data_IF_483161076838
#
_entry.id   IF_483161076838
#
_cell.length_a   1.000
_cell.length_b   1.000
_cell.length_c   1.000
_cell.angle_alpha   90.00
_cell.angle_beta   90.00
_cell.angle_gamma   90.00
#
_symmetry.space_group_name_H-M   'P 1'
#
loop_
_entity.id
_entity.type
_entity.pdbx_description
1 polymer ?
#
# COMPACT_ATOMS: atom_id res chain seq x y z
N UNK A 1 -3.05 12.62 -27.25
CA UNK A 1 -4.80 13.09 -26.53
C UNK A 1 -5.42 13.26 -27.42
N UNK A 2 -5.99 12.52 -26.74
CA UNK A 2 -7.51 12.48 -27.75
C UNK A 2 -8.73 13.31 -28.08
N UNK A 3 -8.71 14.39 -26.73
CA UNK A 3 -9.41 15.58 -26.55
C UNK A 3 -8.80 16.89 -25.95
N UNK A 4 -8.93 17.96 -26.89
CA UNK A 4 -8.03 19.28 -26.54
C UNK A 4 -8.51 20.12 -24.85
N UNK A 5 -10.02 19.42 -24.38
CA UNK A 5 -10.59 19.97 -23.13
C UNK A 5 -10.13 18.91 -22.40
N UNK A 6 -9.01 18.08 -22.21
CA UNK A 6 -9.07 17.33 -21.25
C UNK A 6 -7.92 17.90 -19.96
N UNK A 7 -7.39 19.00 -20.78
CA UNK A 7 -6.11 19.98 -19.81
C UNK A 7 -4.90 19.50 -19.50
N UNK A 8 -4.43 18.26 -20.54
CA UNK A 8 -3.19 17.47 -20.58
C UNK A 8 -2.78 18.13 -22.43
N UNK A 9 -1.46 18.16 -21.94
CA UNK A 9 -0.60 18.39 -23.32
C UNK A 9 0.00 16.84 -23.97
N UNK A 10 0.10 17.13 -25.20
CA UNK A 10 1.39 16.01 -25.66
C UNK A 10 2.49 15.70 -25.00
N UNK A 11 3.44 14.85 -24.46
CA UNK A 11 4.90 14.88 -23.98
C UNK A 11 4.98 14.88 -22.22
N UNK A 12 3.05 15.56 -21.95
CA UNK A 12 3.41 15.33 -20.24
C UNK A 12 3.33 13.37 -19.37
N UNK A 13 4.34 13.55 -18.74
CA UNK A 13 4.15 12.57 -17.70
C UNK A 13 3.45 11.81 -16.91
N UNK A 14 2.49 11.28 -17.01
CA UNK A 14 1.06 10.93 -15.62
C UNK A 14 1.37 9.98 -15.40
N UNK A 15 0.75 9.88 -13.92
CA UNK A 15 0.50 8.28 -12.91
C UNK A 15 -0.90 8.02 -13.38
N UNK A 16 -1.28 7.11 -13.62
CA UNK A 16 -3.06 6.45 -14.07
C UNK A 16 -3.47 5.87 -13.10
N UNK A 17 -4.52 6.58 -12.49
CA UNK A 17 -5.39 5.58 -11.27
C UNK A 17 -5.85 4.86 -12.27
N UNK A 18 -6.05 3.51 -11.56
CA UNK A 18 -6.70 1.90 -12.19
C UNK A 18 -8.07 1.94 -11.75
N UNK A 19 -8.67 3.15 -10.80
CA UNK A 19 -9.88 3.14 -10.13
C UNK A 19 -10.69 3.95 -11.00
N UNK A 20 -11.90 3.53 -11.55
CA UNK A 20 -12.45 4.00 -12.26
C UNK A 20 -14.06 3.43 -11.66
N UNK A 21 -14.65 4.56 -10.43
CA UNK A 21 -16.02 4.32 -10.16
C UNK A 21 -16.92 5.28 -10.98
N UNK A 22 -18.57 4.43 -10.72
CA UNK A 22 -19.16 5.15 -11.53
C UNK A 22 -20.03 6.32 -11.40
N UNK A 23 -19.70 6.99 -10.26
CA UNK A 23 -19.85 8.30 -10.18
C UNK A 23 -22.13 8.22 -9.19
N UNK A 24 -22.58 7.18 -9.52
CA UNK A 24 -23.97 7.28 -9.65
C UNK A 24 -24.64 6.09 -8.84
N UNK A 25 -23.86 4.79 -8.48
CA UNK A 25 -24.79 4.54 -6.90
C UNK A 25 -24.50 5.03 -5.78
N UNK A 26 -25.39 3.94 -4.81
CA UNK A 26 -25.02 4.34 -3.51
C UNK A 26 -23.86 4.92 -2.67
N UNK A 27 -23.24 3.96 -3.06
CA UNK A 27 -21.64 4.24 -2.07
C UNK A 27 -21.25 5.09 -2.70
N UNK A 28 -21.14 5.29 -4.41
CA UNK A 28 -20.77 7.04 -4.67
C UNK A 28 -21.05 7.98 -4.22
N UNK A 29 -22.70 8.07 -4.01
CA UNK A 29 -23.15 9.14 -3.85
C UNK A 29 -22.76 9.13 -2.13
N UNK A 30 -22.58 8.23 -1.34
CA UNK A 30 -22.31 8.29 0.36
C UNK A 30 -20.59 8.36 0.46
N UNK A 31 -19.69 9.14 -0.77
CA UNK A 31 -18.66 9.33 -0.23
C UNK A 31 -17.84 8.14 -0.03
N UNK A 32 -18.45 6.82 -0.79
CA UNK A 32 -17.43 5.52 -0.54
C UNK A 32 -16.67 5.37 -2.06
N UNK A 33 -16.64 5.58 -2.95
CA UNK A 33 -16.05 5.29 -4.32
C UNK A 33 -15.21 4.24 -4.33
N UNK A 34 -14.09 3.58 -3.86
CA UNK A 34 -13.87 2.23 -3.76
C UNK A 34 -15.17 0.99 -3.35
N UNK A 35 -16.14 1.38 -2.51
CA UNK A 35 -17.09 0.28 -2.84
C UNK A 35 -17.98 0.26 -4.01
N UNK A 36 -17.62 1.36 -5.02
CA UNK A 36 -18.87 1.82 -5.91
C UNK A 36 -19.22 -0.09 -6.64
N UNK A 37 -20.65 -0.31 -6.48
CA UNK A 37 -21.41 -1.33 -7.35
C UNK A 37 -20.93 -1.57 -8.41
N UNK A 38 -20.34 -0.60 -9.41
CA UNK A 38 -19.68 -0.83 -10.79
C UNK A 38 -18.84 -0.29 -11.17
N UNK A 39 -17.69 -1.00 -10.48
CA UNK A 39 -16.21 -0.47 -9.94
C UNK A 39 -15.40 -1.04 -11.45
N UNK A 40 -14.92 -0.27 -12.33
CA UNK A 40 -14.14 -0.76 -12.92
C UNK A 40 -12.49 -0.60 -12.62
N UNK A 41 -12.10 -1.07 -12.59
CA UNK A 41 -10.57 -1.05 -11.76
C UNK A 41 -9.64 -1.79 -12.46
N UNK A 42 -8.59 -1.39 -13.04
CA UNK A 42 -7.43 -2.16 -14.60
C UNK A 42 -7.23 -3.26 -13.89
N UNK A 43 -7.16 -4.58 -14.12
CA UNK A 43 -6.53 -5.61 -13.98
C UNK A 43 -7.45 -6.53 -12.73
N UNK A 44 -8.32 -5.78 -12.50
CA UNK A 44 -9.38 -6.85 -11.45
C UNK A 44 -10.22 -7.96 -12.16
N UNK A 45 -9.93 -8.95 -11.74
CA UNK A 45 -10.84 -10.02 -11.93
C UNK A 45 -11.84 -10.16 -10.92
N UNK A 46 -12.37 -9.21 -10.23
CA UNK A 46 -13.37 -9.34 -9.62
C UNK A 46 -14.89 -9.27 -10.17
N UNK A 47 -15.00 -8.25 -10.72
CA UNK A 47 -16.13 -8.65 -11.64
C UNK A 47 -15.87 -9.58 -12.96
N UNK A 48 -17.19 -10.15 -13.38
CA UNK A 48 -17.43 -10.31 -14.77
C UNK A 48 -17.81 -10.20 -15.28
N UNK A 49 -17.10 -9.70 -16.88
CA UNK A 49 -16.19 -10.09 -17.45
C UNK A 49 -15.11 -9.58 -16.89
N UNK A 50 -14.20 -9.96 -16.67
CA UNK A 50 -12.57 -9.15 -15.96
C UNK A 50 -12.54 -8.18 -16.51
N UNK A 51 -12.09 -7.22 -15.98
CA UNK A 51 -11.26 -5.79 -16.62
C UNK A 51 -9.91 -5.70 -16.90
N UNK A 52 -9.57 -5.65 -18.01
CA UNK A 52 -8.23 -5.68 -18.44
C UNK A 52 -7.39 -4.52 -18.19
N UNK A 53 -6.24 -5.31 -17.82
CA UNK A 53 -4.58 -4.44 -17.02
C UNK A 53 -4.08 -3.64 -17.89
N UNK A 54 -3.07 -2.56 -17.13
CA UNK A 54 -2.94 -1.55 -17.99
C UNK A 54 -1.31 -2.01 -18.50
N UNK A 55 -1.08 -3.60 -18.53
CA UNK A 55 0.39 -3.78 -18.87
C UNK A 55 -0.28 -3.75 -20.61
N UNK A 56 0.28 -2.62 -21.41
CA UNK A 56 -0.25 -2.25 -22.84
C UNK A 56 0.86 -0.61 -23.39
N UNK A 57 1.36 -1.08 -24.25
CA UNK A 57 1.98 0.66 -24.79
C UNK A 57 1.05 1.81 -24.97
N UNK A 58 -0.10 1.40 -25.17
CA UNK A 58 -1.14 2.52 -25.92
C UNK A 58 -2.33 2.02 -24.47
N UNK A 59 -2.83 2.66 -23.68
CA UNK A 59 -3.61 2.63 -22.54
C UNK A 59 -5.01 4.11 -22.99
N UNK A 60 -6.27 3.71 -23.29
CA UNK A 60 -7.21 5.00 -23.32
C UNK A 60 -7.50 5.02 -21.88
N UNK A 61 -7.46 5.83 -21.08
CA UNK A 61 -8.24 6.70 -20.16
C UNK A 61 -8.98 7.53 -20.01
N UNK A 62 -9.56 7.91 -18.99
CA UNK A 62 -10.28 9.09 -18.77
C UNK A 62 -9.60 10.16 -18.14
N UNK A 63 -9.62 11.25 -18.17
CA UNK A 63 -8.80 12.55 -17.82
C UNK A 63 -8.49 12.58 -16.13
N UNK A 64 -9.73 12.15 -16.22
CA UNK A 64 -10.48 12.10 -14.34
C UNK A 64 -9.35 10.87 -13.59
N UNK A 65 -8.41 10.06 -14.82
CA UNK A 65 -8.14 8.91 -14.22
C UNK A 65 -6.25 9.82 -14.33
N UNK A 66 -6.16 10.61 -14.65
CA UNK A 66 -4.17 11.20 -15.06
C UNK A 66 -3.66 12.04 -13.91
N UNK A 67 -3.27 11.83 -13.65
CA UNK A 67 -2.43 12.84 -12.39
C UNK A 67 -0.74 13.25 -12.98
N UNK A 68 -0.54 14.27 -12.79
CA UNK A 68 0.60 15.13 -13.52
C UNK A 68 1.82 14.40 -12.92
N UNK A 69 3.23 14.26 -13.90
CA UNK A 69 4.33 13.92 -12.72
C UNK A 69 4.59 14.96 -12.89
N UNK A 70 5.54 15.97 -11.72
CA UNK A 70 6.76 16.73 -11.93
C UNK A 70 7.85 16.24 -12.60
N UNK A 71 8.64 17.45 -13.28
CA UNK A 71 9.92 17.19 -13.79
C UNK A 71 10.60 16.01 -13.13
N UNK A 72 10.75 15.99 -11.80
CA UNK A 72 11.87 15.51 -10.81
C UNK A 72 11.28 13.89 -10.79
N UNK A 73 9.99 14.06 -11.00
CA UNK A 73 9.27 12.40 -10.47
C UNK A 73 9.39 11.61 -11.76
N UNK A 74 10.21 10.50 -11.30
CA UNK A 74 10.69 9.45 -12.26
C UNK A 74 9.20 8.55 -12.86
N UNK A 75 9.11 7.79 -13.96
CA UNK A 75 8.10 7.11 -14.39
C UNK A 75 7.83 5.71 -13.38
N UNK A 76 9.00 5.37 -13.16
CA UNK A 76 9.03 4.55 -11.95
C UNK A 76 8.62 4.81 -10.76
N UNK A 77 8.95 5.80 -10.15
CA UNK A 77 7.89 6.54 -8.75
C UNK A 77 6.59 6.76 -9.15
N UNK A 78 6.49 7.07 -10.18
CA UNK A 78 4.83 7.36 -10.48
C UNK A 78 4.08 6.30 -10.62
N UNK A 79 4.45 4.76 -10.97
CA UNK A 79 3.53 3.28 -10.93
C UNK A 79 3.74 3.03 -9.61
N UNK A 80 4.68 3.70 -8.41
CA UNK A 80 4.17 3.30 -7.25
C UNK A 80 3.27 4.23 -6.64
N UNK A 81 2.59 5.20 -7.13
CA UNK A 81 1.27 5.65 -6.47
C UNK A 81 0.20 5.10 -6.25
N UNK A 82 -0.25 4.09 -6.91
CA UNK A 82 -1.40 3.21 -7.00
C UNK A 82 -1.02 2.32 -5.51
N UNK A 83 -0.25 1.08 -5.15
CA UNK A 83 0.51 0.64 -3.94
C UNK A 83 0.73 1.44 -2.61
N UNK A 84 1.26 3.24 -3.22
CA UNK A 84 1.09 3.52 -1.99
C UNK A 84 -0.22 4.24 -1.79
N UNK A 85 -0.95 5.01 -2.40
CA UNK A 85 -2.44 4.61 -2.11
C UNK A 85 -3.16 3.96 -1.18
N UNK A 86 -2.73 2.79 -1.00
CA UNK A 86 -3.47 1.59 -0.40
C UNK A 86 -2.98 1.56 1.21
N UNK A 87 -1.77 2.35 1.29
CA UNK A 87 -1.06 2.75 2.37
C UNK A 87 -2.06 3.81 3.43
N UNK A 88 -1.90 4.99 1.96
CA UNK A 88 -2.90 6.13 2.99
C UNK A 88 -3.89 5.89 3.25
N UNK A 89 -4.77 4.77 2.15
CA UNK A 89 -6.13 5.03 2.49
C UNK A 89 -5.80 3.79 3.78
N UNK A 90 -5.05 3.28 4.05
CA UNK A 90 -5.02 2.52 5.42
C UNK A 90 -4.91 3.33 6.85
N UNK A 91 -3.98 4.68 6.52
CA UNK A 91 -3.72 5.55 7.38
C UNK A 91 -5.05 6.35 7.84
N UNK A 92 -5.98 6.62 6.71
CA UNK A 92 -7.14 7.25 6.82
C UNK A 92 -8.35 6.30 8.43
N UNK A 93 -8.09 4.84 7.36
CA UNK A 93 -9.20 3.91 8.19
C UNK A 93 -8.32 3.60 9.75
N UNK A 94 -7.22 4.19 9.92
CA UNK A 94 -6.51 4.09 11.24
C UNK A 94 -7.50 5.26 12.08
N UNK A 95 -7.65 6.43 11.77
CA UNK A 95 -8.13 7.21 12.39
C UNK A 95 -6.83 9.09 12.37
N UNK A 96 -5.79 8.52 11.75
CA UNK A 96 -4.46 8.87 11.68
C UNK A 96 -3.56 8.25 12.57
N UNK A 97 -2.57 9.21 12.61
CA UNK A 97 -0.77 7.98 13.53
C UNK A 97 -0.19 9.05 14.03
N UNK A 98 -0.30 10.70 13.63
CA UNK A 98 0.34 11.56 14.05
C UNK A 98 0.52 10.88 16.05
N UNK A 99 2.12 11.10 16.49
CA UNK A 99 2.19 11.18 17.46
C UNK A 99 1.65 9.51 18.17
N UNK A 100 1.70 8.95 17.69
CA UNK A 100 1.15 7.30 18.18
C UNK A 100 2.46 5.97 17.49
N UNK A 101 2.86 5.37 18.67
CA UNK A 101 3.14 3.70 18.62
C UNK A 101 2.66 3.25 17.76
N UNK A 102 3.26 2.26 16.54
CA UNK A 102 2.48 1.67 15.51
C UNK A 102 3.56 0.63 15.30
N UNK A 103 2.86 -0.60 15.14
CA UNK A 103 3.43 -1.47 14.74
C UNK A 103 2.77 -2.54 13.45
N UNK A 104 4.29 -2.37 11.99
CA UNK A 104 3.43 -3.25 10.76
C UNK A 104 3.48 -4.71 11.32
N UNK A 105 3.00 -5.18 10.94
CA UNK A 105 3.28 -6.29 10.09
C UNK A 105 3.41 -7.54 9.27
N UNK A 106 4.44 -7.67 8.58
CA UNK A 106 4.46 -7.58 6.78
C UNK A 106 5.24 -6.50 6.35
N UNK A 107 6.27 -6.57 5.87
CA UNK A 107 7.27 -5.81 5.36
C UNK A 107 7.32 -6.11 3.65
N UNK A 108 6.46 -6.50 3.24
CA UNK A 108 6.74 -6.46 1.67
C UNK A 108 5.94 -5.32 0.93
N UNK A 109 5.97 -5.10 -0.51
CA UNK A 109 5.88 -3.88 -1.06
C UNK A 109 5.44 -2.74 -0.25
N UNK A 110 3.63 -3.14 -0.02
CA UNK A 110 2.73 -2.95 0.47
C UNK A 110 3.17 -1.98 1.97
N UNK A 111 3.56 -2.99 2.85
CA UNK A 111 4.11 -2.91 4.20
C UNK A 111 4.63 -1.66 4.33
N UNK A 112 6.22 -1.88 2.99
CA UNK A 112 7.39 -0.37 3.08
C UNK A 112 6.65 0.70 2.44
N UNK A 113 5.89 0.71 1.31
CA UNK A 113 5.27 1.96 1.12
C UNK A 113 4.32 2.22 2.66
N UNK A 114 3.43 1.74 3.22
CA UNK A 114 2.87 2.33 4.43
C UNK A 114 3.59 2.78 5.56
N UNK A 115 5.17 2.04 5.88
CA UNK A 115 5.53 2.78 6.95
C UNK A 115 6.30 4.13 5.93
N UNK A 116 6.86 3.90 4.90
CA UNK A 116 7.12 5.27 4.49
C UNK A 116 5.89 6.61 5.07
N UNK A 117 4.61 6.15 4.94
CA UNK A 117 3.09 7.06 4.79
C UNK A 117 2.96 7.34 6.36
N UNK A 118 3.33 5.89 7.25
CA UNK A 118 3.66 6.57 8.29
C UNK A 118 4.65 7.19 9.19
N UNK A 119 5.65 7.30 8.24
CA UNK A 119 7.12 8.42 9.07
C UNK A 119 6.68 9.97 8.45
N UNK A 120 6.12 10.09 7.08
CA UNK A 120 5.37 11.26 6.67
C UNK A 120 3.95 11.75 7.37
N UNK A 121 3.74 10.86 7.78
CA UNK A 121 1.99 11.23 8.71
C UNK A 121 2.44 11.52 10.36
N UNK A 122 3.70 11.54 10.67
CA UNK A 122 4.42 11.91 11.82
C UNK A 122 3.77 10.75 12.94
N UNK A 123 4.12 9.71 12.44
CA UNK A 123 3.77 8.45 13.43
C UNK A 123 5.02 8.64 14.73
N UNK A 124 5.22 8.37 15.85
CA UNK A 124 5.70 8.63 16.81
C UNK A 124 7.19 7.37 17.13
N UNK A 125 6.67 6.15 16.94
CA UNK A 125 7.22 5.09 16.48
C UNK A 125 6.97 3.99 15.61
N UNK A 126 7.80 3.58 14.49
CA UNK A 126 7.75 2.71 13.91
C UNK A 126 7.77 1.38 13.99
N UNK A 127 7.74 0.27 14.15
CA UNK A 127 7.59 -1.09 14.67
C UNK A 127 7.85 -2.10 13.66
N UNK A 128 8.70 -2.33 12.65
CA UNK A 128 7.90 -3.48 11.52
C UNK A 128 8.50 -4.44 11.90
N UNK A 129 8.07 -5.65 11.72
CA UNK A 129 8.13 -7.16 11.97
C UNK A 129 7.77 -7.91 10.61
N UNK A 130 8.93 -8.71 9.90
CA UNK A 130 8.83 -9.20 9.32
C UNK A 130 9.53 -10.97 9.37
N UNK A 131 9.34 -11.65 8.34
CA UNK A 131 10.38 -13.06 7.90
C UNK A 131 11.55 -12.33 7.26
N UNK A 132 11.70 -11.65 6.48
CA UNK A 132 12.56 -11.65 5.59
C UNK A 132 13.94 -10.49 6.19
N UNK A 133 15.19 -10.79 5.81
CA UNK A 133 16.01 -9.81 6.64
C UNK A 133 15.94 -8.36 5.37
N UNK A 134 16.12 -9.09 3.87
CA UNK A 134 15.21 -7.89 2.59
C UNK A 134 14.27 -7.07 2.96
N UNK A 135 13.37 -7.65 3.25
CA UNK A 135 12.27 -6.84 3.51
C UNK A 135 12.06 -5.79 4.90
N UNK A 136 12.77 -6.16 5.81
CA UNK A 136 13.40 -5.10 6.72
C UNK A 136 14.26 -4.43 6.69
N UNK A 137 15.00 -4.72 5.90
CA UNK A 137 16.79 -3.46 5.49
C UNK A 137 15.65 -2.65 4.58
N UNK A 138 14.78 -2.53 3.86
CA UNK A 138 13.93 -1.72 2.86
C UNK A 138 13.34 -1.01 4.20
N UNK A 139 12.70 -2.02 4.85
CA UNK A 139 11.58 -0.99 6.34
C UNK A 139 12.21 -0.02 6.75
N UNK A 140 13.99 -0.37 7.30
CA UNK A 140 14.50 0.75 8.04
C UNK A 140 14.38 2.10 6.78
N UNK A 141 15.01 1.39 5.31
CA UNK A 141 15.58 2.58 4.69
C UNK A 141 13.92 3.99 4.49
N UNK A 142 12.62 2.78 4.76
CA UNK A 142 11.76 3.05 4.32
C UNK A 142 10.73 4.49 5.97
N UNK A 143 11.69 4.48 6.80
CA UNK A 143 11.91 5.44 7.95
C UNK A 143 10.99 4.10 9.69
N UNK A 144 10.81 2.63 9.29
CA UNK A 144 11.11 1.66 10.50
C UNK A 144 12.54 2.51 11.44
N UNK A 145 11.78 2.58 13.16
CA UNK A 145 12.50 2.97 14.38
C UNK A 145 13.30 1.74 14.80
N UNK A 146 12.39 0.55 14.33
CA UNK A 146 13.02 -0.70 15.06
C UNK A 146 12.41 -1.92 13.80
N UNK A 147 13.05 -2.86 13.78
CA UNK A 147 12.55 -3.97 13.25
C UNK A 147 12.76 -5.54 13.75
N UNK A 148 12.15 -6.47 13.73
CA UNK A 148 12.29 -7.65 14.18
C UNK A 148 12.08 -9.28 12.92
N UNK A 149 13.29 -9.57 12.70
CA UNK A 149 12.71 -10.91 12.01
C UNK A 149 12.38 -11.80 12.67
N UNK A 150 11.48 -12.34 12.48
CA UNK A 150 10.29 -13.30 13.59
C UNK A 150 10.79 -14.58 13.09
N UNK A 151 11.31 -14.72 12.15
CA UNK A 151 11.92 -16.21 11.93
C UNK A 151 12.92 -16.66 12.86
N UNK A 152 13.79 -15.58 12.85
CA UNK A 152 15.17 -16.18 13.91
C UNK A 152 14.80 -15.54 15.33
N UNK A 153 14.09 -14.63 15.64
CA UNK A 153 13.33 -14.29 16.80
C UNK A 153 11.98 -14.13 17.19
N UNK A 154 11.43 -15.25 17.10
CA UNK A 154 9.97 -15.57 17.42
C UNK A 154 9.35 -14.87 18.36
N UNK A 155 9.88 -14.49 19.69
CA UNK A 155 9.50 -14.22 20.79
C UNK A 155 10.34 -12.72 20.79
N UNK A 156 9.98 -11.96 19.50
CA UNK A 156 10.99 -10.29 19.75
C UNK A 156 9.45 -9.46 20.17
N UNK A 157 8.78 -10.04 19.72
CA UNK A 157 7.52 -9.23 20.33
C UNK A 157 6.62 -9.08 21.37
N UNK A 158 7.42 -9.91 22.18
CA UNK A 158 6.87 -10.42 23.49
C UNK A 158 7.07 -9.37 24.48
N UNK A 159 8.28 -8.76 23.94
CA UNK A 159 8.41 -7.44 24.97
C UNK A 159 7.29 -6.20 25.17
N UNK A 160 6.33 -5.82 24.00
CA UNK A 160 5.69 -5.44 23.79
C UNK A 160 4.37 -5.81 24.26
N UNK A 161 3.93 -6.63 25.25
CA UNK A 161 3.29 -7.18 26.07
C UNK A 161 2.46 -6.81 27.37
N UNK A 162 3.69 -6.40 28.29
CA UNK A 162 3.62 -5.76 29.14
C UNK A 162 2.70 -4.69 29.31
N UNK A 163 2.16 -4.41 30.78
CA UNK A 163 0.95 -3.46 31.14
C UNK A 163 0.17 -3.16 30.09
N UNK A 164 -0.82 -4.44 29.65
CA UNK A 164 -1.72 -4.77 28.75
C UNK A 164 -1.48 -4.25 27.24
N UNK A 165 -0.06 -3.88 26.70
CA UNK A 165 0.12 -3.94 25.53
C UNK A 165 1.10 -2.33 25.58
N UNK A 166 1.52 -2.22 24.16
CA UNK A 166 2.03 -1.44 24.09
C UNK A 166 1.81 -0.12 22.65
N UNK A 167 1.30 -0.78 21.71
CA UNK A 167 1.32 0.27 19.91
C UNK A 167 -0.27 0.86 20.32
N UNK A 168 -0.18 1.51 19.80
CA UNK A 168 -1.73 2.34 19.85
C UNK A 168 -2.17 1.98 18.22
N UNK A 169 -1.43 2.01 17.58
CA UNK A 169 -2.26 1.24 16.37
C UNK A 169 -0.88 0.11 15.57
N UNK A 170 -1.94 -1.04 14.90
CA UNK A 170 -1.44 -2.07 13.98
C UNK A 170 -1.73 -2.13 12.74
N UNK A 171 -0.92 -2.36 11.86
CA UNK A 171 -1.09 -2.45 10.45
C UNK A 171 -1.07 -3.78 10.23
N UNK A 172 -2.01 -5.00 9.84
CA UNK A 172 -1.66 -6.14 9.21
C UNK A 172 -1.30 -6.17 7.55
N UNK A 173 -0.69 -6.08 7.61
CA UNK A 173 0.34 -6.49 5.22
C UNK A 173 0.40 -7.63 5.44
N UNK A 174 0.51 -8.87 5.93
CA UNK A 174 0.86 -9.88 5.62
C UNK A 174 0.23 -10.95 5.21
N UNK A 175 -1.18 -10.37 5.56
CA UNK A 175 -2.59 -11.66 5.84
C UNK A 175 -2.01 -12.97 6.20
N UNK A 176 -1.10 -13.08 7.36
CA UNK A 176 -1.08 -14.29 7.79
C UNK A 176 -1.68 -13.94 9.42
N UNK A 177 -2.47 -15.29 9.86
CA UNK A 177 -3.07 -14.88 10.68
C UNK A 177 -2.16 -15.08 11.87
N UNK A 178 -1.38 -15.93 12.22
CA UNK A 178 -0.11 -15.83 12.83
C UNK A 178 0.10 -14.25 13.50
N UNK A 179 0.69 -13.60 12.43
CA UNK A 179 1.25 -12.17 12.77
C UNK A 179 0.09 -11.31 13.21
N UNK A 180 -1.44 -11.75 13.20
CA UNK A 180 -2.92 -10.68 13.56
C UNK A 180 -2.73 -11.20 15.02
N UNK A 181 -2.42 -12.39 15.35
CA UNK A 181 -2.77 -13.20 16.79
C UNK A 181 -1.23 -12.44 17.76
N UNK A 182 -0.22 -12.54 17.36
CA UNK A 182 0.67 -12.33 18.03
C UNK A 182 0.75 -10.08 17.81
N UNK A 183 0.46 -9.72 16.93
CA UNK A 183 0.14 -8.49 17.32
C UNK A 183 -1.14 -8.14 18.06
N UNK A 184 -2.04 -8.89 17.82
CA UNK A 184 -3.50 -8.26 18.73
C UNK A 184 -2.69 -8.39 20.51
N UNK A 185 -1.89 -9.01 21.16
CA UNK A 185 -1.60 -9.14 22.30
C UNK A 185 -0.57 -8.10 22.55
N UNK A 186 -0.27 -7.63 21.71
CA UNK A 186 1.02 -6.02 21.51
C UNK A 186 0.27 -4.73 21.92
N UNK A 187 -1.46 -4.65 21.65
CA UNK A 187 -2.23 -3.83 21.41
C UNK A 187 -2.26 -3.00 22.94
N UNK A 188 -2.30 -2.09 22.83
CA UNK A 188 -2.54 -1.36 24.34
C UNK A 188 -4.02 -1.54 24.28
N UNK A 189 -4.87 -1.34 25.69
CA UNK A 189 -6.20 -1.13 25.39
C UNK A 189 -6.87 0.44 24.65
N UNK A 190 -8.17 0.09 23.77
CA UNK A 190 -7.98 0.85 22.73
C UNK A 190 -7.51 1.38 21.53
N UNK A 191 -6.74 0.28 21.16
CA UNK A 191 -5.54 0.25 20.04
C UNK A 191 -6.48 0.35 19.02
N UNK A 192 -6.26 0.66 18.02
CA UNK A 192 -6.51 0.21 16.47
C UNK A 192 -5.96 -0.82 15.73
N UNK A 193 -6.66 -1.40 15.11
CA UNK A 193 -5.92 -2.57 14.02
C UNK A 193 -6.48 -2.40 13.23
N UNK A 194 -5.61 -2.33 11.76
CA UNK A 194 -6.08 -2.26 10.21
C UNK A 194 -5.57 -3.59 9.98
N UNK A 195 -6.46 -4.36 9.12
CA UNK A 195 -6.19 -5.42 8.37
C UNK A 195 -5.92 -5.06 6.92
N UNK A 196 -4.58 -5.06 6.20
CA UNK A 196 -4.83 -4.55 4.80
C UNK A 196 -4.26 -5.75 4.31
N UNK A 197 -3.30 -6.86 4.91
CA UNK A 197 -2.87 -8.18 4.27
C UNK A 197 -4.17 -8.96 3.52
N UNK A 198 -4.52 -9.70 2.48
CA UNK A 198 -5.66 -10.49 2.24
C UNK A 198 -5.37 -11.64 2.23
N UNK A 199 -5.55 -12.26 3.44
CA UNK A 199 -5.71 -13.82 3.80
C UNK A 199 -6.71 -14.53 3.82
N UNK A 200 -6.93 -16.08 3.52
CA UNK A 200 -7.99 -16.76 3.97
C UNK A 200 -8.58 -16.58 5.39
N UNK A 201 -9.62 -17.34 5.50
CA UNK A 201 -10.29 -17.11 7.06
C UNK A 201 -9.14 -17.39 7.98
N UNK A 202 -9.69 -16.60 9.16
CA UNK A 202 -8.58 -16.48 10.40
C UNK A 202 -9.53 -16.40 11.47
N UNK A 203 -8.78 -17.51 12.29
CA UNK A 203 -9.12 -17.17 13.82
C UNK A 203 -8.25 -16.42 14.46
N UNK A 204 -9.50 -15.57 15.52
CA UNK A 204 -8.91 -14.49 16.10
C UNK A 204 -9.00 -15.13 17.83
N UNK A 205 -8.09 -14.62 18.71
CA UNK A 205 -8.79 -14.65 20.23
C UNK A 205 -9.51 -13.16 20.56
N UNK A 206 -10.81 -13.37 20.23
CA UNK A 206 -11.92 -12.17 20.28
C UNK A 206 -12.15 -11.99 21.57
N UNK A 207 -11.65 -12.88 22.61
CA UNK A 207 -11.73 -12.40 24.15
C UNK A 207 -10.57 -11.35 24.43
N UNK A 208 -9.81 -11.31 23.72
CA UNK A 208 -8.85 -9.92 23.70
C UNK A 208 -8.98 -9.13 23.50
N UNK A 209 -9.98 -8.85 22.15
CA UNK A 209 -10.41 -7.81 21.34
C UNK A 209 -11.74 -6.75 22.20
N UNK A 210 -12.26 -7.89 22.79
CA UNK A 210 -13.11 -7.19 23.69
C UNK A 210 -12.56 -7.27 25.06
N UNK A 211 -11.73 -7.52 25.11
CA UNK A 211 -11.24 -7.30 27.24
C UNK A 211 -10.30 -6.59 26.80
N UNK A 212 -9.89 -5.67 25.45
CA UNK A 212 -9.11 -4.46 25.81
C UNK A 212 -9.94 -3.28 24.97
N UNK A 213 -10.86 -3.57 24.19
CA UNK A 213 -11.93 -2.57 23.41
C UNK A 213 -11.53 -2.36 22.47
N UNK A 214 -10.61 -3.38 21.62
CA UNK A 214 -9.74 -3.16 20.33
C UNK A 214 -10.76 -2.91 19.03
N UNK A 215 -10.58 -1.59 18.43
CA UNK A 215 -11.04 -1.41 17.49
C UNK A 215 -10.28 -2.45 16.14
N UNK A 216 -11.03 -3.42 15.35
CA UNK A 216 -10.50 -4.15 14.60
C UNK A 216 -11.37 -3.41 13.32
N UNK A 217 -10.06 -2.83 12.34
CA UNK A 217 -11.21 -2.36 10.82
C UNK A 217 -10.13 -3.09 9.64
N UNK A 218 -11.14 -3.09 8.43
CA UNK A 218 -11.04 -3.56 7.08
C UNK A 218 -10.45 -2.31 6.43
N UNK A 219 -9.42 -2.22 5.45
CA UNK A 219 -9.45 -1.23 4.80
C UNK A 219 -9.24 -2.09 3.09
N UNK A 220 -9.77 -1.49 2.17
CA UNK A 220 -9.84 -2.13 1.07
C UNK A 220 -9.56 -0.99 -0.59
N UNK A 221 -8.72 -1.42 -1.25
CA UNK A 221 -8.57 -0.34 -2.19
C UNK A 221 -8.47 1.27 -1.48
N UNK A 222 -8.49 1.98 -2.59
CA UNK A 222 -8.30 3.66 -2.29
C UNK A 222 -9.37 4.26 -3.34
N UNK A 223 -9.02 5.71 -3.47
CA UNK A 223 -9.99 6.32 -4.63
C UNK A 223 -9.26 7.76 -4.67
N UNK A 224 -9.46 8.72 -3.02
CA UNK A 224 -9.30 10.07 -3.13
C UNK A 224 -7.38 9.89 -2.80
N UNK A 225 -6.90 8.89 -2.49
CA UNK A 225 -5.73 8.71 -1.79
C UNK A 225 -4.50 8.75 -3.08
N UNK A 226 -4.87 8.60 -4.22
CA UNK A 226 -4.57 8.07 -5.53
C UNK A 226 -3.43 10.06 -5.76
N UNK A 227 -4.58 10.70 -5.59
CA UNK A 227 -4.41 12.36 -6.15
C UNK A 227 -2.90 12.60 -5.04
N UNK A 228 -3.41 12.24 -3.52
CA UNK A 228 -2.24 12.73 -2.79
C UNK A 228 -0.89 11.69 -2.76
N UNK A 229 -1.12 10.42 -3.24
CA UNK A 229 -0.03 9.54 -3.20
C UNK A 229 0.96 10.49 -4.69
N UNK A 230 0.48 10.29 -5.55
CA UNK A 230 0.81 11.28 -6.42
C UNK A 230 1.79 12.81 -6.02
N UNK A 231 0.92 13.49 -5.32
CA UNK A 231 1.55 15.00 -4.82
C UNK A 231 2.74 14.55 -3.88
N UNK A 232 2.48 13.53 -3.64
CA UNK A 232 3.46 13.47 -2.01
C UNK A 232 4.79 12.63 -3.03
N UNK A 233 4.72 12.16 -4.07
CA UNK A 233 6.03 12.00 -5.12
C UNK A 233 6.24 13.17 -5.58
N UNK A 234 5.67 14.26 -6.20
CA UNK A 234 5.60 15.14 -6.71
C UNK A 234 6.77 16.40 -5.91
N UNK A 235 6.21 16.20 -4.94
CA UNK A 235 7.17 16.76 -3.43
C UNK A 235 8.23 16.14 -2.91
N UNK A 236 8.91 14.74 -3.43
CA UNK A 236 9.38 14.31 -2.53
C UNK A 236 9.07 13.88 -1.07
N UNK A 237 8.10 14.20 -0.44
CA UNK A 237 7.64 13.69 0.96
C UNK A 237 7.87 12.25 0.98
N UNK A 238 7.96 11.09 -0.41
CA UNK A 238 7.75 9.80 0.58
C UNK A 238 9.05 9.39 -0.59
N UNK A 239 10.29 9.36 -0.21
CA UNK A 239 10.89 8.05 -1.28
C UNK A 239 10.67 6.92 -1.49
N UNK A 240 10.15 6.16 -2.24
CA UNK A 240 9.87 5.05 -2.82
C UNK A 240 10.58 4.42 -3.62
N UNK A 241 12.02 5.10 -4.08
CA UNK A 241 12.86 4.08 -4.72
C UNK A 241 13.29 2.57 -3.84
N UNK A 242 13.56 2.78 -2.44
CA UNK A 242 14.03 1.89 -1.65
C UNK A 242 13.01 0.35 -2.08
N UNK A 243 12.04 0.64 -2.25
CA UNK A 243 10.72 -0.48 -3.02
C UNK A 243 11.09 -1.28 -4.29
N UNK A 244 11.53 0.00 -5.10
CA UNK A 244 11.66 -0.57 -6.64
C UNK A 244 13.31 -1.32 -6.36
N UNK A 245 13.15 -2.68 -6.64
CA UNK A 245 14.17 -3.49 -6.40
C UNK A 245 14.85 -3.75 -7.92
N UNK A 246 14.48 -3.89 -8.97
CA UNK A 246 14.42 -3.80 -10.65
C UNK A 246 13.36 -3.55 -11.40
N UNK A 247 13.85 -2.85 -12.62
CA UNK A 247 13.29 -2.02 -13.57
C UNK A 247 13.63 -3.43 -14.48
N UNK A 248 12.73 -3.59 -15.40
CA UNK A 248 13.12 -4.66 -16.32
C UNK A 248 12.34 -4.37 -18.01
N UNK A 249 12.42 -4.26 -19.34
CA UNK A 249 12.21 -3.62 -20.15
C UNK A 249 11.10 -4.92 -20.37
N UNK A 250 9.91 -4.08 -21.18
CA UNK A 250 8.82 -5.03 -21.19
C UNK A 250 8.81 -6.51 -22.14
N UNK A 251 9.62 -6.40 -23.23
CA UNK A 251 10.60 -7.55 -24.01
C UNK A 251 10.77 -9.12 -23.25
N UNK A 252 11.38 -8.36 -21.78
CA UNK A 252 11.31 -9.35 -20.74
C UNK A 252 10.38 -9.60 -19.34
N UNK A 253 9.38 -9.71 -20.10
CA UNK A 253 7.85 -9.59 -18.95
C UNK A 253 7.59 -10.54 -18.11
N UNK A 254 8.38 -11.93 -18.61
CA UNK A 254 7.97 -13.20 -18.09
C UNK A 254 9.19 -13.59 -17.16
N UNK A 255 10.65 -13.18 -17.67
CA UNK A 255 11.30 -13.10 -16.22
C UNK A 255 11.20 -12.11 -14.78
N UNK A 256 10.26 -10.86 -15.47
CA UNK A 256 10.58 -9.87 -14.74
C UNK A 256 8.91 -10.40 -13.46
N UNK A 257 7.89 -11.30 -14.13
CA UNK A 257 6.85 -11.82 -13.63
C UNK A 257 7.72 -13.06 -12.30
N UNK A 258 8.57 -13.90 -13.17
CA UNK A 258 9.44 -14.64 -12.26
C UNK A 258 10.35 -14.12 -11.29
N UNK A 259 10.80 -13.51 -11.40
CA UNK A 259 11.37 -12.83 -10.09
C UNK A 259 10.59 -11.98 -9.28
N UNK A 260 9.40 -10.92 -9.66
CA UNK A 260 8.68 -10.85 -8.67
C UNK A 260 7.64 -11.61 -8.01
N UNK A 261 7.48 -12.64 -8.52
CA UNK A 261 7.37 -13.65 -7.58
C UNK A 261 8.13 -14.64 -6.69
N UNK A 262 9.80 -14.10 -6.64
CA UNK A 262 10.36 -14.27 -5.54
C UNK A 262 10.83 -13.55 -4.58
N UNK A 263 10.29 -13.46 -3.71
CA UNK A 263 10.49 -12.55 -2.92
C UNK A 263 11.52 -12.48 -1.83
N UNK A 264 12.44 -13.75 -2.06
CA UNK A 264 14.47 -13.35 -1.37
C UNK A 264 14.54 -12.18 -2.13
N UNK A 265 14.51 -12.13 -3.84
CA UNK A 265 15.48 -11.12 -4.61
C UNK A 265 14.66 -10.27 -5.07
N UNK A 266 13.15 -10.09 -5.13
CA UNK A 266 12.73 -9.01 -5.37
C UNK A 266 11.46 -8.44 -4.50
N UNK A 267 11.63 -7.36 -3.99
CA UNK A 267 10.74 -6.18 -3.28
C UNK A 267 9.49 -5.92 -4.25
N UNK A 268 9.85 -5.02 -5.45
CA UNK A 268 9.04 -4.58 -6.59
C UNK A 268 9.56 -4.26 -7.74
N UNK A 269 9.11 -5.10 -8.65
CA UNK A 269 9.83 -4.99 -10.27
C UNK A 269 8.87 -3.95 -10.83
N UNK A 270 8.99 -3.27 -11.53
CA UNK A 270 8.77 -2.34 -12.60
C UNK A 270 8.84 -2.89 -13.93
N UNK A 271 8.43 -2.63 -14.54
CA UNK A 271 8.14 -3.45 -16.40
C UNK A 271 8.83 -1.52 -16.67
N UNK A 272 9.63 -1.65 -17.56
CA UNK A 272 9.85 -0.54 -18.56
C UNK A 272 9.30 -0.67 -19.81
N UNK A 273 8.29 -0.04 -20.37
CA UNK A 273 7.85 -0.19 -22.08
C UNK A 273 9.16 0.84 -22.99
N UNK A 274 9.95 1.11 -22.08
CA UNK A 274 10.87 2.28 -23.25
C UNK A 274 9.67 3.81 -23.75
N UNK A 275 9.99 4.34 -23.12
CA UNK A 275 9.47 5.83 -23.98
C UNK A 275 10.14 5.62 -25.10
N UNK A 276 9.15 6.10 -26.23
CA UNK A 276 9.42 6.48 -27.87
C UNK A 276 9.41 7.97 -27.61
N UNK A 277 10.49 8.66 -27.62
CA UNK A 277 10.44 10.46 -27.73
C UNK A 277 9.45 10.44 -29.36
N UNK A 278 8.17 10.86 -28.76
CA UNK A 278 7.35 11.30 -29.82
C UNK A 278 7.84 12.73 -30.52
#
# INVERSE_FOLDING_TARGET
>A
VGDVQSGFSVGQRVSVSPSRPCGGCKYCHEGLPNHCLNMRFYGSAMPFPHIQGAFREILVIESSQAHLLAPSTTLAEGALAEPLSVGLHAIQRAGGVFGKRVLVTGCGPIGNLLIGSLQAAGALQIVAADLSDSALACARRMGASETHNLKDEPEALARYTADKGYFDVMFEASGSAQALRDGLTCMRPRGVVVTVGLGGDVSIPLNLVVGKEIDLRGTFRFHPEFAQAVELLNRKVIDVNPVISHTVPVHQAVQAFELAGDKQQAMKVVLDFGVKDV
#
